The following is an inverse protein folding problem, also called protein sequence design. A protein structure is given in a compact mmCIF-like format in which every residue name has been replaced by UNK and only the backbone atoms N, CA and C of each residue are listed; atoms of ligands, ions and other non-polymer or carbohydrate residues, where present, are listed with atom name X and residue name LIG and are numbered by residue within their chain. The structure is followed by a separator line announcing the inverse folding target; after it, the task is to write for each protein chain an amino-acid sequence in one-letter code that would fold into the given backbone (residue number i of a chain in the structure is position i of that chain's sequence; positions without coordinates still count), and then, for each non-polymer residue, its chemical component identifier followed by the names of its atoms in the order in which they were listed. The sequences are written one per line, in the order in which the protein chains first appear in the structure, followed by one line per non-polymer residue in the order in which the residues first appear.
data_IF_004593286511
#
_entry.id   IF_004593286511
#
_cell.length_a   1.000
_cell.length_b   1.000
_cell.length_c   1.000
_cell.angle_alpha   90.00
_cell.angle_beta   90.00
_cell.angle_gamma   90.00
#
_symmetry.space_group_name_H-M   'P 1'
#
loop_
_entity.id
_entity.type
_entity.pdbx_description
1 polymer ?
#
# COMPACT_ATOMS: atom_id res chain seq x y z
N UNK A 1 12.11 -3.56 11.63
CA UNK A 1 11.51 -4.54 11.85
C UNK A 1 11.33 -5.97 10.81
N UNK A 2 12.16 -6.77 10.86
CA UNK A 2 12.12 -7.81 10.04
C UNK A 2 10.95 -8.72 10.07
N UNK A 3 10.25 -8.63 9.08
CA UNK A 3 9.10 -9.45 8.84
C UNK A 3 9.45 -11.21 8.98
N UNK A 4 8.71 -12.04 9.62
CA UNK A 4 9.20 -13.25 9.41
C UNK A 4 9.36 -13.94 7.82
N UNK A 5 10.08 -14.34 7.25
CA UNK A 5 9.71 -15.13 5.85
C UNK A 5 8.32 -16.30 6.02
N UNK A 6 7.49 -15.89 5.20
CA UNK A 6 6.74 -17.32 5.11
C UNK A 6 6.95 -18.69 4.60
N UNK A 7 6.60 -19.90 5.00
CA UNK A 7 7.32 -21.04 4.99
C UNK A 7 6.76 -21.56 3.20
N UNK A 8 7.79 -22.09 3.02
CA UNK A 8 7.73 -22.21 1.77
C UNK A 8 6.16 -23.39 1.18
N UNK A 9 5.63 -22.73 0.52
CA UNK A 9 4.15 -23.31 0.30
C UNK A 9 3.18 -22.45 0.53
N UNK A 10 3.08 -21.45 1.09
CA UNK A 10 2.54 -19.90 1.71
C UNK A 10 2.83 -18.90 1.11
N UNK A 11 3.22 -18.68 0.05
CA UNK A 11 3.34 -17.51 -1.00
C UNK A 11 2.51 -17.12 -1.65
N UNK A 12 1.14 -17.80 -2.03
CA UNK A 12 -0.24 -18.05 -1.81
C UNK A 12 -1.66 -17.86 -0.98
N UNK A 13 -2.29 -16.87 -1.03
CA UNK A 13 -3.48 -16.76 0.03
C UNK A 13 -4.39 -18.23 -0.81
N UNK A 14 -4.85 -19.11 0.29
CA UNK A 14 -5.91 -19.87 0.30
C UNK A 14 -6.91 -19.33 -0.57
N UNK A 15 -7.69 -19.77 -1.54
CA UNK A 15 -8.66 -19.55 -2.47
C UNK A 15 -9.83 -19.13 -1.47
N UNK A 16 -10.35 -17.52 -1.58
CA UNK A 16 -11.52 -17.26 -0.82
C UNK A 16 -10.78 -16.70 0.45
N UNK A 17 -10.07 -16.42 0.67
CA UNK A 17 -9.25 -15.98 2.25
C UNK A 17 -9.24 -14.17 1.91
N UNK A 18 -8.52 -13.52 0.39
CA UNK A 18 -8.85 -12.05 0.45
C UNK A 18 -10.35 -11.43 0.49
N UNK A 19 -11.15 -12.53 0.04
CA UNK A 19 -12.84 -12.07 -0.24
C UNK A 19 -13.10 -11.83 1.29
N UNK A 20 -12.62 -13.15 2.24
CA UNK A 20 -13.34 -13.35 3.65
C UNK A 20 -12.88 -12.66 4.42
N UNK A 21 -11.53 -11.74 4.01
CA UNK A 21 -11.00 -10.51 4.91
C UNK A 21 -11.61 -9.42 4.33
N UNK A 22 -11.63 -9.26 3.51
CA UNK A 22 -12.87 -8.03 2.74
C UNK A 22 -13.80 -7.88 3.22
N UNK A 23 -14.77 -8.97 3.11
CA UNK A 23 -16.00 -8.84 4.17
C UNK A 23 -15.68 -8.69 5.47
N UNK A 24 -14.49 -9.66 6.16
CA UNK A 24 -14.63 -9.02 8.33
C UNK A 24 -13.96 -7.37 8.28
N UNK A 25 -13.13 -6.42 7.13
CA UNK A 25 -12.82 -5.58 7.18
C UNK A 25 -14.54 -4.41 7.03
N UNK A 26 -15.27 -5.41 5.70
CA UNK A 26 -15.90 -4.40 6.17
C UNK A 26 -17.26 -4.09 6.76
N UNK A 27 -17.42 -5.34 8.02
CA UNK A 27 -18.10 -5.36 9.08
C UNK A 27 -17.96 -4.43 10.40
N UNK A 28 -16.61 -3.83 10.57
CA UNK A 28 -16.08 -3.24 11.26
C UNK A 28 -16.00 -1.71 10.42
N UNK A 29 -15.64 -1.20 9.32
CA UNK A 29 -15.05 -0.01 9.04
C UNK A 29 -16.23 1.35 9.13
N UNK A 30 -17.53 0.78 9.25
CA UNK A 30 -18.92 1.81 9.82
C UNK A 30 -18.08 1.98 11.12
N UNK A 31 -17.92 1.73 11.71
CA UNK A 31 -17.33 1.84 13.43
C UNK A 31 -15.76 2.66 13.45
N UNK A 32 -15.19 2.89 12.34
CA UNK A 32 -13.96 3.55 12.25
C UNK A 32 -13.71 4.61 11.38
N UNK A 33 -13.13 5.78 11.78
CA UNK A 33 -13.46 7.05 11.13
C UNK A 33 -11.20 7.12 10.97
N UNK A 34 -10.97 6.05 10.02
CA UNK A 34 -9.85 5.66 9.70
C UNK A 34 -9.24 6.87 8.23
N UNK A 35 -8.17 7.31 8.83
CA UNK A 35 -7.39 7.82 7.49
C UNK A 35 -6.33 7.18 7.08
N UNK A 36 -5.96 6.73 5.61
CA UNK A 36 -5.05 5.69 5.57
C UNK A 36 -3.93 6.49 4.07
N UNK A 37 -2.86 6.34 4.54
CA UNK A 37 -1.90 6.59 3.16
C UNK A 37 -1.26 5.05 2.82
N UNK A 38 -1.43 4.76 1.53
CA UNK A 38 -0.52 3.56 1.06
C UNK A 38 0.58 4.35 0.07
N UNK A 39 1.61 3.81 0.53
CA UNK A 39 2.84 4.73 -0.24
C UNK A 39 3.23 3.52 -0.98
N UNK A 40 3.99 3.61 -2.39
CA UNK A 40 5.06 2.97 -3.21
C UNK A 40 6.89 3.26 -2.57
N UNK A 41 6.98 2.53 -1.78
CA UNK A 41 8.44 2.39 -1.65
C UNK A 41 9.55 2.58 -3.19
N UNK A 42 8.98 2.62 -4.17
CA UNK A 42 10.05 2.54 -4.91
C UNK A 42 9.42 3.58 -5.94
N UNK A 43 10.82 5.37 -5.96
CA UNK A 43 10.87 6.45 -6.03
C UNK A 43 12.21 6.63 -7.29
N UNK A 44 12.52 8.63 -7.40
CA UNK A 44 13.23 9.02 -7.67
C UNK A 44 14.27 9.05 -6.51
N UNK A 45 14.15 8.80 -5.40
CA UNK A 45 15.08 8.28 -4.21
C UNK A 45 15.50 7.20 -4.39
N UNK A 46 14.89 6.04 -4.10
CA UNK A 46 15.41 4.42 -4.05
C UNK A 46 15.10 3.70 -5.39
N UNK A 47 15.56 4.35 -6.65
CA UNK A 47 15.49 3.74 -7.80
C UNK A 47 16.81 3.53 -8.01
N UNK A 48 16.72 1.17 -8.55
CA UNK A 48 18.16 1.39 -8.50
C UNK A 48 18.28 0.61 -10.26
N UNK A 49 19.36 0.26 -10.80
CA UNK A 49 19.83 -0.33 -12.16
C UNK A 49 19.16 -1.79 -12.19
N UNK A 50 18.12 -1.92 -12.78
CA UNK A 50 18.56 -1.46 -14.36
C UNK A 50 17.19 -0.55 -14.33
N UNK A 51 16.12 -0.21 -13.33
CA UNK A 51 14.72 0.23 -13.41
C UNK A 51 15.03 1.69 -13.22
N UNK A 52 15.87 2.94 -13.66
CA UNK A 52 16.17 3.74 -14.09
C UNK A 52 14.83 4.36 -14.86
N UNK A 53 13.99 5.13 -14.75
CA UNK A 53 13.23 6.04 -15.35
C UNK A 53 11.82 4.38 -16.00
N UNK A 54 11.93 3.22 -15.95
CA UNK A 54 10.90 2.21 -16.11
C UNK A 54 10.18 2.78 -15.34
N UNK A 55 10.46 2.98 -13.83
CA UNK A 55 9.88 3.20 -12.75
C UNK A 55 8.72 3.94 -13.35
N UNK A 56 9.05 5.23 -13.48
CA UNK A 56 8.25 6.41 -14.64
C UNK A 56 7.20 6.15 -15.20
N UNK A 57 6.97 4.55 -15.90
CA UNK A 57 6.33 3.91 -17.19
C UNK A 57 5.38 2.72 -16.41
N UNK A 58 5.35 2.53 -15.32
CA UNK A 58 4.99 0.86 -14.39
C UNK A 58 3.63 1.73 -13.52
N UNK A 59 2.70 1.59 -13.34
CA UNK A 59 1.83 1.67 -12.40
C UNK A 59 2.17 0.34 -11.61
N UNK A 60 2.22 1.05 -10.19
CA UNK A 60 2.63 0.17 -8.79
C UNK A 60 1.64 -0.91 -8.62
N UNK A 61 1.54 -1.81 -9.10
CA UNK A 61 0.23 -3.23 -8.80
C UNK A 61 -0.07 -3.03 -7.34
N UNK A 62 1.01 -3.09 -6.07
CA UNK A 62 0.70 -3.88 -4.88
C UNK A 62 0.27 -2.03 -4.07
N UNK A 63 0.62 -1.15 -4.39
CA UNK A 63 -0.56 -0.11 -3.59
C UNK A 63 -1.70 0.01 -3.98
N UNK A 64 -2.05 -0.13 -5.34
CA UNK A 64 -2.93 -0.53 -6.07
C UNK A 64 -4.11 -1.23 -5.60
N UNK A 65 -3.57 -2.60 -5.50
CA UNK A 65 -4.03 -3.69 -4.63
C UNK A 65 -4.73 -3.64 -3.35
N UNK A 66 -3.62 -2.66 -2.47
CA UNK A 66 -4.41 -2.89 -1.06
C UNK A 66 -5.10 -1.90 -1.31
N UNK A 67 -5.05 -0.47 -2.13
CA UNK A 67 -6.08 0.34 -2.01
C UNK A 67 -7.29 0.78 -2.55
N UNK A 68 -7.33 -0.36 -3.16
CA UNK A 68 -8.32 -0.80 -3.98
C UNK A 68 -9.11 -1.59 -2.66
N UNK A 69 -8.82 -2.80 -2.19
CA UNK A 69 -9.22 -3.09 -1.12
C UNK A 69 -9.64 -2.63 -0.22
N UNK A 70 -8.86 -1.76 0.80
CA UNK A 70 -9.49 -0.80 1.13
C UNK A 70 -10.57 -0.11 1.40
N UNK A 71 -10.64 0.38 0.22
CA UNK A 71 -12.15 1.13 -0.38
C UNK A 71 -13.24 0.66 -1.01
N UNK A 72 -12.99 -1.37 -1.13
CA UNK A 72 -14.06 -1.69 -1.42
C UNK A 72 -14.77 -2.46 0.27
N UNK A 73 -13.46 -2.50 1.01
CA UNK A 73 -14.03 -2.81 2.37
C UNK A 73 -14.94 -1.93 3.21
N UNK A 74 -14.82 0.13 2.75
CA UNK A 74 -15.53 0.91 3.15
C UNK A 74 -14.88 2.21 3.86
N UNK A 75 -12.93 1.56 3.91
CA UNK A 75 -12.22 2.55 4.38
C UNK A 75 -12.21 3.56 3.17
N UNK A 76 -12.96 4.82 2.99
CA UNK A 76 -12.88 5.59 1.72
C UNK A 76 -11.88 7.05 2.07
N UNK A 77 -11.68 6.96 3.30
CA UNK A 77 -10.52 7.75 4.12
C UNK A 77 -9.10 7.46 3.46
N UNK A 78 -8.90 6.80 2.52
CA UNK A 78 -7.91 5.96 2.19
C UNK A 78 -7.22 6.91 1.00
N UNK A 79 -5.35 6.64 0.76
CA UNK A 79 -5.06 7.72 -0.45
C UNK A 79 -4.19 7.04 -0.83
N UNK A 80 -3.72 6.61 -2.04
CA UNK A 80 -2.64 6.05 -2.74
C UNK A 80 -1.74 7.60 -3.14
N UNK A 81 -0.34 7.17 -2.71
CA UNK A 81 0.76 7.95 -2.97
C UNK A 81 1.72 7.15 -4.02
N UNK A 82 1.62 7.68 -5.11
CA UNK A 82 2.54 7.54 -6.69
C UNK A 82 3.72 8.02 -6.14
N UNK A 83 4.72 7.88 -5.66
CA UNK A 83 5.67 9.01 -5.20
C UNK A 83 6.88 9.32 -6.59
N UNK A 84 6.65 8.22 -7.39
CA UNK A 84 7.39 8.40 -8.39
C UNK A 84 7.00 9.64 -9.32
N UNK A 85 5.51 9.87 -9.72
CA UNK A 85 5.12 10.89 -10.18
C UNK A 85 4.63 12.27 -8.87
N UNK A 86 4.99 11.90 -7.42
CA UNK A 86 4.77 12.91 -6.67
C UNK A 86 6.52 13.35 -5.82
N UNK A 87 6.69 13.97 -6.72
CA UNK A 87 8.70 14.28 -6.23
C UNK A 87 8.23 14.85 -4.50
N UNK A 88 7.70 16.20 -4.52
CA UNK A 88 7.62 16.69 -3.25
C UNK A 88 6.98 15.96 -1.99
N UNK A 89 6.33 15.04 -1.95
CA UNK A 89 5.77 13.94 -1.09
C UNK A 89 6.65 13.76 -0.17
N UNK A 90 6.17 14.20 1.06
CA UNK A 90 7.10 14.00 2.65
C UNK A 90 6.49 12.99 3.78
N UNK A 91 6.42 11.86 3.51
CA UNK A 91 5.72 10.81 4.51
C UNK A 91 5.33 11.70 5.81
N UNK A 92 6.88 12.22 6.58
CA UNK A 92 6.33 13.08 7.25
C UNK A 92 5.58 14.25 8.02
N UNK A 93 5.25 14.68 6.70
CA UNK A 93 4.17 15.85 6.98
C UNK A 93 2.80 15.76 6.13
N UNK A 94 2.58 14.66 5.56
CA UNK A 94 1.53 14.01 5.05
C UNK A 94 0.21 14.12 5.84
N UNK A 95 -0.18 14.60 5.13
CA UNK A 95 -1.67 15.25 5.63
C UNK A 95 -2.85 14.44 4.98
N UNK A 96 -4.17 13.90 5.45
CA UNK A 96 -5.61 13.55 4.67
C UNK A 96 -6.21 14.33 6.29
N UNK A 97 -7.23 14.59 5.18
CA UNK A 97 -8.36 15.77 5.94
C UNK A 97 -8.03 16.76 7.25
N UNK A 98 -6.22 17.19 6.75
CA UNK A 98 -5.86 18.23 7.54
C UNK A 98 -5.17 17.35 8.92
N UNK A 99 -5.37 16.28 9.29
CA UNK A 99 -4.55 15.08 10.01
C UNK A 99 -3.55 14.23 9.81
N UNK A 100 -2.48 14.21 10.45
CA UNK A 100 -1.55 13.03 9.96
C UNK A 100 -2.26 11.58 9.98
N UNK A 101 -2.43 10.75 9.18
CA UNK A 101 -2.84 10.12 9.00
C UNK A 101 -3.01 8.82 10.08
N UNK A 102 -3.84 8.13 10.31
CA UNK A 102 -3.66 6.88 11.37
C UNK A 102 -2.89 5.89 10.58
N UNK A 103 -2.91 5.56 9.69
CA UNK A 103 -2.18 4.31 8.90
C UNK A 103 -1.62 4.97 7.94
N UNK A 104 0.28 4.52 7.95
CA UNK A 104 0.62 4.74 6.99
C UNK A 104 1.14 3.11 6.72
N UNK A 105 1.02 2.91 5.16
CA UNK A 105 1.25 1.73 4.60
C UNK A 105 2.50 1.56 3.74
N UNK A 106 3.67 0.77 3.65
CA UNK A 106 4.50 1.22 2.62
C UNK A 106 4.62 -0.33 1.74
N UNK A 107 4.47 -0.23 0.30
CA UNK A 107 4.55 -0.95 -0.07
C UNK A 107 5.77 -1.15 -0.35
N UNK A 108 6.52 -2.32 -0.67
CA UNK A 108 7.84 -2.27 -1.59
C UNK A 108 7.75 -3.54 -2.70
N UNK A 109 8.70 -4.05 -3.60
CA UNK A 109 9.06 -5.22 -4.48
C UNK A 109 10.08 -5.73 -3.88
N UNK A 110 10.08 -7.22 -3.60
CA UNK A 110 11.32 -7.76 -3.24
C UNK A 110 12.03 -7.97 -4.47
N UNK A 111 12.56 -7.73 -4.98
CA UNK A 111 13.54 -8.31 -6.66
C UNK A 111 14.31 -9.35 -6.24
N UNK A 112 14.89 -9.50 -5.48
CA UNK A 112 15.67 -10.59 -5.00
C UNK A 112 15.34 -11.41 -3.75
N UNK A 113 15.75 -12.82 -3.92
CA UNK A 113 15.72 -13.69 -2.43
C UNK A 113 16.80 -14.37 -1.93
#
# INVERSE_FOLDING_TARGET
MELPRRERGEELLPPGALTDLRRRLRLIAPQHDLTSVVACAFDHRTRMLPFIYADMRMAPAGVRAVGSAMADAGFNKTRIVLQQWNRKFRPSLMRLDGRIPDLFMVSSMQIHT
#
